data_IF_462386209728
#
_entry.id   IF_462386209728
#
_cell.length_a   1.000
_cell.length_b   1.000
_cell.length_c   1.000
_cell.angle_alpha   90.00
_cell.angle_beta   90.00
_cell.angle_gamma   90.00
#
_symmetry.space_group_name_H-M   'P 1'
#
loop_
_entity.id
_entity.type
_entity.pdbx_description
1 polymer ?
#
# COMPACT_ATOMS: atom_id res chain seq x y z
N UNK A 1 3.93 28.42 54.45
CA UNK A 1 4.25 27.48 53.97
C UNK A 1 4.70 27.85 52.21
N UNK A 2 4.96 27.09 51.35
CA UNK A 2 6.22 26.92 51.18
C UNK A 2 6.65 28.14 49.93
N UNK A 3 8.07 28.40 50.24
CA UNK A 3 8.55 29.12 48.73
C UNK A 3 9.24 27.87 48.31
N UNK A 4 8.70 28.27 46.83
CA UNK A 4 8.77 27.26 45.91
C UNK A 4 9.90 28.09 44.92
N UNK A 5 11.50 27.48 44.95
CA UNK A 5 12.70 27.53 44.47
C UNK A 5 12.90 27.31 43.03
N UNK A 6 13.13 27.94 42.06
CA UNK A 6 13.78 27.48 41.15
C UNK A 6 14.25 26.47 40.79
N UNK A 7 13.86 25.50 39.53
CA UNK A 7 15.29 24.56 39.82
C UNK A 7 16.70 25.31 39.27
N UNK A 8 17.94 24.72 39.29
CA UNK A 8 18.84 24.98 39.16
C UNK A 8 19.37 25.15 36.94
N UNK A 9 19.84 26.05 36.68
CA UNK A 9 19.81 26.48 35.43
C UNK A 9 21.40 24.48 34.91
N UNK A 10 20.78 24.11 33.51
CA UNK A 10 21.67 23.28 33.25
C UNK A 10 23.31 23.66 33.03
N UNK A 11 24.14 23.13 33.26
CA UNK A 11 25.50 23.43 32.76
C UNK A 11 25.56 23.74 31.25
N UNK A 12 25.75 24.81 31.34
CA UNK A 12 27.15 25.16 29.82
C UNK A 12 27.83 24.18 29.53
N UNK A 13 27.13 23.30 28.48
CA UNK A 13 28.01 22.84 27.91
C UNK A 13 29.68 23.10 26.93
N UNK A 14 30.58 23.05 27.90
CA UNK A 14 32.33 23.66 27.16
C UNK A 14 32.08 23.30 25.65
N UNK A 15 32.47 24.03 25.38
CA UNK A 15 33.33 23.91 23.82
C UNK A 15 33.90 22.53 23.76
N UNK A 16 33.80 21.95 22.92
CA UNK A 16 34.36 20.43 22.55
C UNK A 16 35.98 21.21 22.05
N UNK A 17 36.76 20.07 23.12
CA UNK A 17 37.98 20.00 22.93
C UNK A 17 38.67 19.70 21.35
N UNK A 18 39.37 20.52 20.87
CA UNK A 18 39.83 19.95 19.24
C UNK A 18 40.65 18.65 19.22
N UNK A 19 40.57 17.55 20.30
CA UNK A 19 41.21 16.82 20.22
C UNK A 19 40.94 15.55 20.31
N UNK A 20 40.36 14.35 18.79
CA UNK A 20 39.74 13.42 18.60
C UNK A 20 40.72 13.87 16.90
N UNK A 21 41.68 13.68 16.49
CA UNK A 21 42.27 13.57 15.67
C UNK A 21 42.26 11.96 15.55
N UNK A 22 41.27 11.17 15.65
CA UNK A 22 41.13 9.21 14.95
C UNK A 22 41.07 9.47 13.45
N UNK A 23 42.76 9.52 12.75
CA UNK A 23 42.49 9.44 11.47
C UNK A 23 41.74 8.55 10.89
N UNK A 24 40.44 9.27 10.54
CA UNK A 24 39.38 8.40 9.57
C UNK A 24 40.40 7.31 8.46
N UNK A 25 40.24 6.30 8.48
CA UNK A 25 41.08 5.45 7.24
C UNK A 25 40.89 6.00 6.20
N UNK A 26 41.65 5.99 5.10
CA UNK A 26 41.72 6.93 3.93
C UNK A 26 40.87 6.43 3.40
N UNK A 27 40.46 5.01 3.38
CA UNK A 27 39.40 4.70 2.96
C UNK A 27 38.11 3.88 3.93
N UNK A 28 37.14 4.11 3.99
CA UNK A 28 35.95 3.79 4.80
C UNK A 28 36.56 1.99 4.69
N UNK A 29 35.87 1.60 5.52
CA UNK A 29 35.34 0.08 5.80
C UNK A 29 33.69 -0.26 4.99
N UNK A 30 33.96 -0.83 3.77
CA UNK A 30 33.17 -0.87 3.00
C UNK A 30 32.99 0.42 1.57
N UNK A 31 33.88 0.88 1.46
CA UNK A 31 33.91 1.35 0.32
C UNK A 31 34.25 0.91 -1.21
N UNK A 32 33.29 1.17 -2.07
CA UNK A 32 34.22 0.44 -3.15
C UNK A 32 36.03 0.72 -3.92
N UNK A 33 35.89 1.73 -3.81
CA UNK A 33 37.63 2.08 -3.20
C UNK A 33 38.57 1.06 -2.02
N UNK A 34 38.16 0.94 -1.40
CA UNK A 34 38.66 0.01 0.04
C UNK A 34 38.53 -1.02 -0.92
N UNK A 35 37.72 -1.74 -1.40
CA UNK A 35 37.19 -2.92 -1.72
C UNK A 35 37.79 -3.58 -3.44
N UNK A 36 38.16 -2.37 -4.08
CA UNK A 36 38.90 -2.39 -5.19
C UNK A 36 40.22 -2.53 -4.78
N UNK A 37 40.83 -1.76 -3.75
CA UNK A 37 42.40 -1.91 -3.39
C UNK A 37 42.65 -3.00 -2.16
N UNK A 38 42.04 -3.44 -1.51
CA UNK A 38 41.91 -5.28 -1.11
C UNK A 38 42.21 -6.29 -1.47
N UNK A 39 41.18 -5.75 -3.05
CA UNK A 39 41.67 -6.97 -3.47
C UNK A 39 42.45 -6.74 -4.71
N UNK A 40 42.76 -6.20 -4.86
CA UNK A 40 43.64 -5.33 -6.13
C UNK A 40 45.13 -4.93 -5.36
N UNK A 41 45.39 -4.59 -4.52
CA UNK A 41 46.68 -4.15 -4.23
C UNK A 41 47.71 -5.67 -3.91
N UNK A 42 47.40 -7.18 -3.02
CA UNK A 42 48.08 -8.10 -3.18
C UNK A 42 48.76 -8.32 -4.43
N UNK A 43 48.06 -8.51 -5.42
CA UNK A 43 48.27 -8.91 -6.96
C UNK A 43 48.91 -7.84 -7.60
N UNK A 44 48.75 -6.51 -7.20
CA UNK A 44 49.92 -5.76 -7.86
C UNK A 44 50.92 -6.00 -7.46
N UNK A 45 50.76 -5.69 -5.93
CA UNK A 45 52.31 -5.79 -4.95
C UNK A 45 53.24 -6.80 -5.54
N UNK A 46 52.81 -8.52 -5.83
CA UNK A 46 53.16 -9.80 -6.04
C UNK A 46 53.83 -9.56 -7.76
N UNK A 47 53.05 -8.42 -8.63
CA UNK A 47 53.46 -8.49 -9.67
C UNK A 47 54.43 -7.37 -9.99
N UNK A 48 54.74 -6.39 -9.18
CA UNK A 48 55.87 -4.97 -9.27
C UNK A 48 57.29 -5.80 -8.46
N UNK A 49 57.25 -6.58 -7.38
CA UNK A 49 57.88 -7.68 -6.70
C UNK A 49 58.47 -8.66 -7.61
N UNK A 50 57.90 -9.33 -8.71
CA UNK A 50 58.30 -10.10 -9.46
C UNK A 50 58.93 -9.80 -10.59
N UNK A 51 58.48 -8.56 -10.98
CA UNK A 51 59.09 -7.57 -12.26
C UNK A 51 60.45 -6.97 -11.61
N UNK A 52 60.52 -6.25 -10.68
CA UNK A 52 61.65 -6.00 -10.00
C UNK A 52 62.41 -7.20 -9.63
N UNK A 53 62.33 -8.48 -9.49
CA UNK A 53 63.33 -9.76 -8.99
C UNK A 53 63.56 -10.13 -10.11
N UNK A 54 63.14 -9.85 -11.69
CA UNK A 54 63.25 -10.48 -13.19
C UNK A 54 64.54 -9.34 -13.35
N UNK A 55 64.00 -8.35 -12.67
CA UNK A 55 65.31 -6.77 -13.38
C UNK A 55 66.42 -7.16 -12.59
N UNK A 56 65.99 -7.61 -11.36
CA UNK A 56 67.31 -8.12 -10.12
C UNK A 56 68.24 -8.90 -11.25
N UNK A 57 68.09 -9.78 -11.54
CA UNK A 57 68.47 -11.09 -11.28
C UNK A 57 69.15 -10.86 -13.24
N UNK A 58 68.76 -9.86 -13.91
CA UNK A 58 69.23 -10.13 -15.34
C UNK A 58 70.38 -9.17 -15.31
N UNK A 59 70.26 -7.84 -14.42
CA UNK A 59 70.93 -6.84 -14.52
C UNK A 59 72.64 -7.17 -13.45
N UNK A 60 72.36 -8.34 -12.62
CA UNK A 60 73.11 -8.54 -12.01
C UNK A 60 74.18 -9.92 -11.75
N UNK A 61 73.35 -10.74 -12.78
CA UNK A 61 74.22 -12.30 -12.81
C UNK A 61 74.75 -12.59 -14.22
N UNK A 62 74.03 -11.78 -14.94
CA UNK A 62 74.69 -12.20 -16.53
C UNK A 62 75.78 -11.50 -17.10
N UNK A 63 77.06 -11.84 -17.50
CA UNK A 63 77.85 -11.58 -18.72
C UNK A 63 76.85 -11.57 -19.96
N UNK A 64 76.95 -10.75 -20.45
CA UNK A 64 75.56 -10.54 -21.72
C UNK A 64 76.11 -10.49 -23.01
N UNK A 65 75.95 -11.44 -23.07
CA UNK A 65 76.26 -11.45 -25.19
C UNK A 65 75.23 -11.23 -26.00
N UNK A 66 75.13 -10.60 -26.97
CA UNK A 66 73.91 -10.15 -27.51
C UNK A 66 73.33 -10.89 -28.60
N UNK A 67 72.85 -12.41 -28.05
CA UNK A 67 72.24 -13.32 -28.79
C UNK A 67 70.91 -13.59 -27.23
N UNK A 68 71.53 -13.21 -25.97
CA UNK A 68 70.70 -13.48 -25.26
C UNK A 68 70.07 -12.25 -24.34
N UNK A 69 70.35 -11.28 -25.22
CA UNK A 69 69.69 -10.29 -24.89
C UNK A 69 68.00 -10.40 -25.51
N UNK A 70 67.52 -10.64 -26.64
CA UNK A 70 66.67 -11.18 -27.37
C UNK A 70 65.60 -11.76 -26.48
N UNK A 71 65.84 -12.93 -26.15
CA UNK A 71 65.18 -13.76 -25.31
C UNK A 71 64.85 -13.02 -23.71
N UNK A 72 66.04 -12.49 -23.07
CA UNK A 72 65.38 -11.49 -22.18
C UNK A 72 64.08 -10.32 -22.71
N UNK A 73 64.73 -9.90 -23.59
CA UNK A 73 63.73 -8.86 -24.19
C UNK A 73 61.70 -9.47 -24.13
N UNK A 74 62.11 -10.72 -25.02
CA UNK A 74 60.46 -11.46 -24.96
C UNK A 74 60.37 -11.93 -23.98
N UNK A 75 60.79 -11.81 -22.70
CA UNK A 75 60.56 -12.37 -21.11
C UNK A 75 59.79 -11.19 -20.87
N UNK A 76 60.36 -10.55 -21.03
CA UNK A 76 60.07 -8.87 -19.95
C UNK A 76 58.95 -8.64 -21.04
N UNK A 77 58.78 -8.48 -22.26
CA UNK A 77 57.66 -8.17 -22.90
C UNK A 77 56.36 -9.09 -22.94
N UNK A 78 56.43 -10.13 -22.40
CA UNK A 78 55.70 -11.36 -22.12
C UNK A 78 55.00 -11.12 -20.52
N UNK A 79 55.69 -10.67 -19.50
CA UNK A 79 55.82 -10.69 -18.29
C UNK A 79 55.09 -9.27 -18.40
N UNK A 80 54.76 -8.06 -19.06
CA UNK A 80 54.39 -7.31 -18.75
C UNK A 80 52.79 -6.99 -19.29
N UNK A 81 53.13 -7.85 -20.83
CA UNK A 81 51.61 -8.43 -21.21
C UNK A 81 50.72 -9.14 -20.25
N UNK A 82 51.24 -10.02 -19.17
CA UNK A 82 50.56 -10.94 -18.57
C UNK A 82 50.04 -9.89 -17.33
N UNK A 83 50.73 -8.94 -17.04
CA UNK A 83 50.56 -8.05 -15.71
C UNK A 83 49.09 -7.17 -16.50
N UNK A 84 49.40 -6.85 -17.45
CA UNK A 84 48.16 -5.22 -17.97
C UNK A 84 46.48 -6.29 -18.31
N UNK A 85 46.97 -7.75 -18.58
CA UNK A 85 45.87 -8.69 -19.06
C UNK A 85 45.14 -8.39 -17.86
N UNK A 86 45.67 -9.10 -15.99
CA UNK A 86 45.34 -9.05 -15.63
C UNK A 86 45.21 -7.97 -14.41
N UNK A 87 45.71 -6.79 -14.37
CA UNK A 87 45.33 -5.78 -13.74
C UNK A 87 43.94 -5.23 -15.15
N UNK A 88 43.90 -5.64 -16.17
CA UNK A 88 42.58 -5.23 -16.83
C UNK A 88 41.64 -6.43 -16.43
N UNK A 89 41.46 -6.92 -16.51
CA UNK A 89 40.44 -8.35 -15.63
C UNK A 89 40.05 -8.00 -13.80
N UNK A 90 40.97 -7.88 -13.56
CA UNK A 90 40.77 -7.00 -11.90
C UNK A 90 39.52 -5.91 -12.03
N UNK A 91 40.54 -4.80 -12.90
CA UNK A 91 39.72 -3.57 -13.12
C UNK A 91 38.38 -3.84 -13.73
N UNK A 92 38.04 -4.58 -14.58
CA UNK A 92 36.59 -4.96 -15.29
C UNK A 92 35.53 -5.38 -13.91
N UNK A 93 36.38 -6.44 -13.63
CA UNK A 93 35.70 -7.45 -12.37
C UNK A 93 35.11 -6.72 -11.08
N UNK A 94 36.05 -5.81 -10.99
CA UNK A 94 35.44 -4.82 -9.65
C UNK A 94 34.25 -3.89 -10.39
N UNK A 95 34.31 -2.92 -11.18
CA UNK A 95 33.92 -2.21 -12.00
C UNK A 95 32.45 -2.99 -11.98
N UNK A 96 32.23 -4.05 -12.06
CA UNK A 96 30.70 -5.41 -13.05
C UNK A 96 30.37 -5.84 -11.53
N UNK A 97 31.36 -5.80 -10.25
CA UNK A 97 30.88 -6.11 -9.24
C UNK A 97 29.88 -5.04 -8.66
N UNK A 98 30.71 -3.77 -8.35
CA UNK A 98 29.72 -2.32 -8.31
C UNK A 98 28.51 -1.69 -9.22
N UNK A 99 28.76 -2.13 -10.41
CA UNK A 99 27.56 -1.79 -11.46
C UNK A 99 26.00 -2.71 -10.92
N UNK A 100 25.97 -4.21 -10.29
CA UNK A 100 25.47 -5.26 -10.26
C UNK A 100 24.28 -4.35 -8.96
N UNK A 101 24.92 -4.21 -8.16
CA UNK A 101 24.15 -3.53 -6.83
C UNK A 101 23.44 -2.22 -7.64
N UNK A 102 23.72 -1.28 -8.40
CA UNK A 102 23.03 -0.37 -8.90
C UNK A 102 21.66 -0.95 -9.83
N UNK A 103 22.15 -1.64 -10.70
CA UNK A 103 20.85 -2.29 -11.07
C UNK A 103 20.05 -3.11 -10.88
N UNK A 104 20.65 -3.79 -9.47
CA UNK A 104 19.43 -4.34 -8.45
C UNK A 104 18.32 -2.97 -7.98
N UNK A 105 19.02 -2.04 -7.66
CA UNK A 105 18.08 -0.93 -7.29
C UNK A 105 17.52 -0.09 -7.64
N UNK A 106 18.16 -0.38 -9.25
CA UNK A 106 17.07 0.85 -10.32
C UNK A 106 15.75 -0.16 -10.61
N UNK A 107 16.28 -1.19 -10.79
CA UNK A 107 15.17 -2.71 -11.31
C UNK A 107 13.88 -2.54 -9.81
N UNK A 108 14.22 -3.06 -8.68
CA UNK A 108 13.58 -2.20 -7.16
C UNK A 108 12.59 -1.00 -7.26
N UNK A 109 12.98 -0.24 -7.97
CA UNK A 109 12.69 1.17 -8.03
C UNK A 109 11.47 1.06 -8.76
N UNK A 110 12.15 0.37 -10.40
CA UNK A 110 11.12 0.31 -11.09
C UNK A 110 9.65 -0.19 -11.17
N UNK A 111 9.90 -1.74 -11.02
CA UNK A 111 9.20 -2.79 -10.30
C UNK A 111 8.07 -2.17 -9.30
N UNK A 112 8.16 -1.07 -8.76
CA UNK A 112 7.51 -0.64 -7.44
C UNK A 112 6.10 0.15 -7.98
N UNK A 113 4.89 -0.06 -7.67
CA UNK A 113 3.92 0.72 -8.16
C UNK A 113 3.94 1.81 -7.38
N UNK A 114 3.13 2.86 -7.58
CA UNK A 114 3.07 4.52 -7.09
C UNK A 114 2.11 4.47 -5.44
N UNK A 115 1.86 3.69 -5.05
CA UNK A 115 1.68 2.79 -3.50
C UNK A 115 2.67 2.26 -2.85
N UNK A 116 3.53 1.83 -3.39
CA UNK A 116 4.38 1.11 -2.82
C UNK A 116 5.67 2.54 -2.38
N UNK A 117 5.46 2.52 -1.27
CA UNK A 117 6.19 3.27 -0.20
C UNK A 117 7.23 2.99 0.87
N UNK A 118 7.18 1.66 0.55
CA UNK A 118 8.47 0.90 1.62
C UNK A 118 10.08 1.38 1.36
N UNK A 119 10.70 1.59 2.57
CA UNK A 119 11.91 1.32 2.70
C UNK A 119 13.09 1.17 1.58
N UNK A 120 13.62 1.79 0.72
CA UNK A 120 14.73 0.95 0.02
C UNK A 120 15.91 0.39 0.90
N UNK A 121 16.10 -0.80 0.75
CA UNK A 121 17.15 -1.52 1.70
C UNK A 121 18.74 -1.30 0.85
N UNK A 122 19.16 -1.35 2.32
CA UNK A 122 21.00 -0.91 1.58
C UNK A 122 21.58 -2.69 1.46
N UNK A 123 21.30 -3.91 1.39
CA UNK A 123 22.08 -4.66 1.23
C UNK A 123 22.81 -5.04 0.20
N UNK A 124 24.07 -4.80 -0.05
CA UNK A 124 24.69 -5.11 -1.28
C UNK A 124 24.92 -3.91 -2.39
N UNK A 125 24.31 -2.48 -1.34
CA UNK A 125 24.81 -1.19 -2.25
C UNK A 125 26.69 -0.82 -1.91
N UNK A 126 27.34 -0.43 -2.34
CA UNK A 126 28.56 0.46 -2.32
C UNK A 126 28.13 1.79 -1.40
N UNK A 127 28.80 1.89 -0.61
CA UNK A 127 28.80 2.78 1.00
C UNK A 127 28.56 4.43 0.27
N UNK A 128 29.26 4.71 -1.06
CA UNK A 128 28.94 5.90 -1.72
C UNK A 128 27.93 5.90 -2.16
N UNK A 129 26.69 4.93 -2.22
CA UNK A 129 25.59 5.21 -2.37
C UNK A 129 24.72 5.21 -1.06
N UNK A 130 24.75 5.18 -0.17
CA UNK A 130 23.95 4.99 1.14
C UNK A 130 23.67 6.28 1.43
N UNK A 131 24.20 7.87 0.96
CA UNK A 131 23.56 8.68 1.71
C UNK A 131 22.76 9.24 0.66
N UNK A 132 22.56 8.84 -0.64
CA UNK A 132 21.38 8.94 -1.43
C UNK A 132 20.55 7.86 -1.50
N UNK A 133 20.27 6.38 -1.08
CA UNK A 133 19.13 5.88 -0.26
C UNK A 133 18.55 6.35 0.86
N UNK A 134 19.22 7.32 1.76
CA UNK A 134 18.92 7.27 3.18
C UNK A 134 18.23 8.56 2.75
N UNK A 135 18.62 9.17 1.85
CA UNK A 135 17.56 10.76 1.57
C UNK A 135 16.77 9.79 0.41
N UNK A 136 16.10 9.04 -0.45
CA UNK A 136 15.35 9.10 -0.83
C UNK A 136 14.10 8.21 0.22
N UNK A 137 14.75 7.32 0.92
CA UNK A 137 13.99 7.01 2.27
C UNK A 137 13.48 8.16 3.22
N UNK A 138 13.81 9.34 3.41
CA UNK A 138 13.43 10.23 3.90
C UNK A 138 12.30 10.73 3.17
N UNK A 139 12.41 10.68 2.01
CA UNK A 139 11.77 11.69 0.53
C UNK A 139 10.42 11.04 1.09
N UNK A 140 10.43 9.71 0.84
CA UNK A 140 9.45 8.42 1.25
C UNK A 140 8.32 8.74 2.10
N UNK A 141 9.64 8.40 3.24
CA UNK A 141 8.15 8.38 4.81
C UNK A 141 8.68 9.96 4.80
N UNK A 142 8.41 10.95 4.39
CA UNK A 142 8.05 12.50 4.47
C UNK A 142 6.32 12.34 3.47
N UNK A 143 6.80 11.69 2.69
CA UNK A 143 5.62 11.48 1.58
C UNK A 143 4.72 10.78 2.10
N UNK A 144 4.68 9.33 3.09
CA UNK A 144 4.10 8.51 3.52
C UNK A 144 3.24 9.22 4.68
N UNK A 145 3.76 10.52 5.54
CA UNK A 145 3.33 11.27 6.48
C UNK A 145 2.40 12.40 6.01
N UNK A 146 2.70 13.39 4.94
CA UNK A 146 2.20 13.78 4.16
C UNK A 146 0.68 13.26 3.64
N UNK A 147 0.29 11.96 2.94
CA UNK A 147 -0.36 11.16 2.40
C UNK A 147 -1.43 11.13 4.10
N UNK A 148 -0.97 10.64 4.99
CA UNK A 148 -1.39 10.21 6.01
C UNK A 148 -2.13 11.31 6.87
N UNK A 149 -1.21 12.67 6.88
CA UNK A 149 -2.19 13.43 7.34
C UNK A 149 -3.25 14.20 6.59
N UNK A 150 -2.98 14.15 5.31
CA UNK A 150 -3.99 14.66 4.22
C UNK A 150 -5.27 13.77 4.39
N UNK A 151 -5.51 12.31 4.96
CA UNK A 151 -6.15 11.19 4.60
C UNK A 151 -6.91 11.58 6.21
N UNK A 152 -6.43 11.96 7.34
CA UNK A 152 -6.57 12.78 8.60
C UNK A 152 -7.33 13.87 8.72
N UNK A 153 -6.87 14.54 7.71
CA UNK A 153 -7.93 15.48 7.79
C UNK A 153 -9.02 15.82 7.01
N UNK A 154 -9.07 14.56 6.15
CA UNK A 154 -9.87 14.44 5.15
C UNK A 154 -11.41 13.77 6.46
N UNK A 155 -10.51 12.47 7.06
CA UNK A 155 -11.52 11.94 7.99
C UNK A 155 -12.09 13.07 8.82
N UNK A 156 -11.43 13.72 10.18
CA UNK A 156 -11.81 14.66 10.15
C UNK A 156 -12.57 15.56 9.71
N UNK A 157 -12.61 16.09 8.34
CA UNK A 157 -13.88 17.31 7.98
C UNK A 157 -15.03 16.00 7.78
N UNK A 158 -15.11 15.63 7.21
CA UNK A 158 -16.20 13.89 7.12
C UNK A 158 -16.76 14.35 8.70
N UNK A 159 -15.70 14.33 9.50
CA UNK A 159 -16.99 13.67 10.82
C UNK A 159 -17.46 14.83 11.17
N UNK A 160 -16.60 15.91 11.02
CA UNK A 160 -17.33 17.37 11.52
C UNK A 160 -18.61 17.86 10.72
N UNK A 161 -18.70 17.38 9.26
CA UNK A 161 -19.55 17.78 8.37
C UNK A 161 -20.94 17.26 8.89
N UNK A 162 -20.96 15.69 9.28
CA UNK A 162 -21.92 15.24 9.54
C UNK A 162 -22.76 15.27 10.64
N UNK A 163 -22.38 15.87 11.94
CA UNK A 163 -22.71 16.48 13.04
C UNK A 163 -23.79 17.81 12.48
N UNK A 164 -23.42 18.77 11.70
CA UNK A 164 -24.31 19.71 11.52
C UNK A 164 -25.42 19.10 10.86
N UNK A 165 -25.00 18.20 9.89
CA UNK A 165 -25.99 17.58 8.91
C UNK A 165 -26.99 16.59 9.09
N UNK A 166 -26.70 15.96 10.37
CA UNK A 166 -27.35 15.19 11.23
C UNK A 166 -28.48 15.95 11.74
N UNK A 167 -28.05 17.52 12.31
CA UNK A 167 -29.01 18.44 12.93
C UNK A 167 -30.09 18.72 12.03
N UNK A 168 -29.37 19.45 10.70
CA UNK A 168 -30.43 19.52 9.72
C UNK A 168 -31.60 18.44 9.51
N UNK A 169 -31.06 17.43 9.11
CA UNK A 169 -31.99 16.35 9.31
C UNK A 169 -33.11 15.85 10.05
N UNK A 170 -32.68 16.03 11.45
CA UNK A 170 -33.67 15.91 12.69
C UNK A 170 -34.55 17.12 12.26
N UNK A 171 -33.87 18.77 11.98
CA UNK A 171 -34.99 19.74 11.75
C UNK A 171 -36.27 19.72 11.16
N UNK A 172 -35.12 18.91 9.69
CA UNK A 172 -36.39 18.36 8.64
C UNK A 172 -37.26 17.60 8.99
N UNK A 173 -36.94 16.20 9.55
CA UNK A 173 -37.85 15.43 9.83
C UNK A 173 -38.89 15.69 10.74
N UNK A 174 -38.77 16.65 11.58
CA UNK A 174 -39.65 17.75 12.82
C UNK A 174 -40.26 18.63 12.45
N UNK A 175 -39.66 19.24 11.11
CA UNK A 175 -40.81 19.99 9.79
C UNK A 175 -41.76 19.46 9.41
N UNK A 176 -41.70 18.00 8.81
CA UNK A 176 -42.18 16.79 8.17
C UNK A 176 -43.69 16.24 8.93
N UNK A 177 -43.53 16.38 10.09
CA UNK A 177 -43.76 15.84 10.78
C UNK A 177 -45.06 16.44 11.54
N UNK A 178 -45.09 17.83 11.17
CA UNK A 178 -46.52 18.65 11.17
C UNK A 178 -47.40 18.77 10.43
N UNK A 179 -48.51 19.22 9.67
CA UNK A 179 -49.09 19.56 9.32
C UNK A 179 -48.30 20.72 8.56
N UNK A 180 -48.42 20.74 7.23
CA UNK A 180 -47.68 21.50 5.97
C UNK A 180 -48.73 22.27 5.25
N UNK A 181 -48.47 23.26 4.21
CA UNK A 181 -48.78 22.88 2.90
C UNK A 181 -48.39 22.24 2.03
N UNK A 182 -48.81 22.34 0.82
CA UNK A 182 -48.05 20.83 0.23
C UNK A 182 -46.93 21.76 -0.53
N UNK A 183 -46.47 23.37 -0.96
CA UNK A 183 -45.00 23.96 -1.16
C UNK A 183 -44.51 23.30 -0.57
N UNK A 184 -44.69 23.80 0.95
CA UNK A 184 -43.64 23.86 2.31
C UNK A 184 -43.60 22.21 2.66
N UNK A 185 -43.90 21.51 2.32
CA UNK A 185 -43.50 19.99 2.50
C UNK A 185 -42.67 19.45 1.34
N UNK A 186 -42.89 19.94 -0.16
CA UNK A 186 -42.44 19.56 -1.07
C UNK A 186 -40.58 20.01 -0.89
N UNK A 187 -40.65 21.44 -0.89
CA UNK A 187 -39.28 22.16 0.33
C UNK A 187 -38.69 21.29 1.28
N UNK A 188 -39.44 20.76 2.17
CA UNK A 188 -38.49 20.24 3.34
C UNK A 188 -38.32 18.28 2.99
N UNK A 189 -38.93 17.67 2.10
CA UNK A 189 -38.27 16.83 1.33
C UNK A 189 -37.35 17.09 0.65
N UNK A 190 -37.35 18.19 -0.21
CA UNK A 190 -36.27 18.03 -0.90
C UNK A 190 -34.94 18.61 -0.11
N UNK A 191 -35.27 19.51 1.02
CA UNK A 191 -33.80 19.87 1.85
C UNK A 191 -33.63 18.05 3.02
N UNK A 192 -33.89 17.69 3.06
CA UNK A 192 -34.34 15.82 3.80
C UNK A 192 -33.04 15.50 2.84
N UNK A 193 -33.82 15.38 1.50
CA UNK A 193 -33.09 14.53 0.44
C UNK A 193 -31.94 14.84 0.45
N UNK A 194 -31.55 16.19 -0.06
CA UNK A 194 -29.90 16.63 -0.24
C UNK A 194 -29.24 16.52 0.87
N UNK A 195 -29.97 16.68 1.95
CA UNK A 195 -28.73 16.47 4.01
C UNK A 195 -29.12 15.23 4.05
N UNK A 196 -29.34 14.03 3.67
CA UNK A 196 -29.63 12.56 3.54
C UNK A 196 -28.18 12.13 2.54
N UNK A 197 -28.03 12.34 1.31
CA UNK A 197 -27.20 12.69 0.42
C UNK A 197 -25.83 13.25 0.75
N UNK A 198 -25.47 14.37 1.61
CA UNK A 198 -24.12 15.16 1.55
C UNK A 198 -24.26 13.73 2.91
N UNK A 199 -24.36 13.75 4.13
CA UNK A 199 -24.62 12.66 5.09
C UNK A 199 -23.66 11.22 4.34
N UNK A 200 -24.68 10.80 3.33
CA UNK A 200 -23.44 9.28 2.56
C UNK A 200 -22.62 10.28 1.94
N UNK A 201 -22.20 11.12 1.12
CA UNK A 201 -21.04 11.53 0.60
C UNK A 201 -19.97 11.43 1.67
N UNK A 202 -20.34 12.51 2.66
CA UNK A 202 -19.13 12.83 3.92
C UNK A 202 -18.62 10.69 4.69
N UNK A 203 -19.71 10.03 4.68
CA UNK A 203 -19.29 8.55 4.86
C UNK A 203 -18.52 7.75 3.60
N UNK A 204 -19.08 7.84 2.78
CA UNK A 204 -17.98 7.43 1.33
C UNK A 204 -16.68 7.68 1.41
N UNK A 205 -16.81 9.27 1.68
CA UNK A 205 -15.30 9.78 1.82
C UNK A 205 -14.12 9.07 3.00
N UNK A 206 -14.69 9.43 4.02
CA UNK A 206 -14.79 8.44 5.35
C UNK A 206 -14.07 7.62 4.73
N UNK A 207 -14.90 6.29 4.47
CA UNK A 207 -14.07 4.99 4.06
C UNK A 207 -13.36 4.86 3.06
N UNK A 208 -13.14 5.72 2.17
CA UNK A 208 -12.35 5.74 1.22
C UNK A 208 -10.77 6.44 1.72
N UNK A 209 -11.20 6.90 3.23
CA UNK A 209 -10.02 7.45 3.68
C UNK A 209 -9.42 6.28 4.79
N UNK A 210 -9.82 5.69 4.91
CA UNK A 210 -9.93 4.89 6.16
C UNK A 210 -9.23 3.21 4.86
N UNK A 211 -9.98 3.08 3.80
CA UNK A 211 -9.50 1.46 2.77
C UNK A 211 -8.22 1.42 3.05
N UNK A 212 -7.34 3.02 2.79
CA UNK A 212 -5.61 3.07 2.28
C UNK A 212 -5.12 2.05 3.24
N UNK A 213 -4.28 1.07 3.10
CA UNK A 213 -3.32 -0.50 3.72
C UNK A 213 -2.36 0.31 4.44
N UNK A 214 -2.27 1.66 4.16
CA UNK A 214 -0.59 2.27 5.29
C UNK A 214 -0.91 3.02 6.18
N UNK A 215 -2.52 3.07 6.64
CA UNK A 215 -3.15 3.73 7.71
C UNK A 215 -3.54 2.70 9.11
N UNK A 216 -3.68 1.70 8.11
CA UNK A 216 -4.33 0.86 9.38
C UNK A 216 -3.87 0.29 10.28
N UNK A 217 -4.10 0.13 11.49
CA UNK A 217 -3.54 -0.65 13.05
C UNK A 217 -3.62 -1.70 12.34
N UNK A 218 -3.11 -2.30 12.93
CA UNK A 218 -2.38 -4.00 12.63
C UNK A 218 -3.47 -4.94 12.94
N UNK A 219 -4.25 -4.25 14.11
CA UNK A 219 -5.08 -4.80 15.29
C UNK A 219 -7.03 -4.91 14.98
N UNK A 220 -6.79 -3.67 13.54
CA UNK A 220 -8.32 -3.59 13.20
C UNK A 220 -8.94 -5.07 12.55
N UNK A 221 -8.35 -6.03 12.28
CA UNK A 221 -8.92 -6.97 11.59
C UNK A 221 -9.39 -7.88 13.12
N UNK A 222 -10.66 -8.32 12.88
CA UNK A 222 -10.86 -9.43 13.94
C UNK A 222 -11.82 -10.90 13.21
N UNK A 223 -11.36 -11.47 14.10
CA UNK A 223 -11.86 -13.02 12.92
C UNK A 223 -13.85 -12.66 13.48
N UNK A 224 -14.33 -13.27 12.24
CA UNK A 224 -15.79 -13.27 12.48
C UNK A 224 -16.20 -14.54 11.89
N UNK A 225 -17.43 -14.56 11.74
CA UNK A 225 -17.95 -15.51 10.86
C UNK A 225 -18.87 -14.89 9.94
N UNK A 226 -18.46 -14.76 9.31
CA UNK A 226 -19.40 -14.44 7.95
C UNK A 226 -21.11 -14.48 7.87
N UNK A 227 -21.48 -15.90 8.12
CA UNK A 227 -22.62 -16.53 7.90
C UNK A 227 -23.72 -15.74 9.00
N UNK A 228 -23.01 -15.40 10.11
CA UNK A 228 -23.97 -14.66 11.31
C UNK A 228 -23.76 -13.46 10.73
N UNK A 229 -22.74 -12.74 10.65
CA UNK A 229 -22.24 -11.14 10.68
C UNK A 229 -23.64 -10.92 9.37
N UNK A 230 -23.37 -11.46 8.40
CA UNK A 230 -24.18 -10.87 6.68
C UNK A 230 -25.43 -11.33 7.45
N UNK A 231 -26.31 -12.46 8.24
CA UNK A 231 -27.76 -12.42 8.70
C UNK A 231 -27.91 -11.25 9.63
N UNK A 232 -27.16 -10.74 10.39
CA UNK A 232 -27.44 -9.74 11.06
C UNK A 232 -27.46 -8.46 10.71
N UNK A 233 -25.95 -7.97 10.10
CA UNK A 233 -25.91 -6.91 9.20
C UNK A 233 -27.35 -6.66 8.12
N UNK A 234 -28.11 -7.76 7.39
CA UNK A 234 -28.40 -8.10 5.74
C UNK A 234 -30.14 -7.61 7.07
N UNK A 235 -30.05 -8.45 7.85
CA UNK A 235 -31.53 -8.16 8.32
C UNK A 235 -32.00 -7.08 8.50
N UNK A 236 -31.17 -5.79 8.86
CA UNK A 236 -31.40 -4.51 8.89
C UNK A 236 -31.81 -3.85 7.76
N UNK A 237 -31.44 -4.10 5.94
CA UNK A 237 -32.27 -4.16 5.09
C UNK A 237 -33.78 -4.57 4.55
N UNK A 238 -33.96 -5.44 5.74
CA UNK A 238 -35.60 -5.82 5.22
C UNK A 238 -36.19 -4.94 5.53
N UNK A 239 -36.74 -4.10 5.99
CA UNK A 239 -37.77 -3.50 5.89
C UNK A 239 -37.59 -2.27 4.83
N UNK A 240 -36.16 -2.32 4.25
CA UNK A 240 -36.32 -1.32 2.68
C UNK A 240 -36.59 -1.67 1.57
N UNK A 241 -35.95 -3.27 1.91
CA UNK A 241 -36.24 -4.27 1.04
C UNK A 241 -38.24 -4.57 0.51
N UNK A 242 -38.55 -4.39 1.69
CA UNK A 242 -40.07 -4.79 1.76
C UNK A 242 -40.49 -3.18 1.16
N UNK A 243 -40.67 -2.33 1.83
CA UNK A 243 -41.04 -1.16 1.44
C UNK A 243 -40.93 -0.53 -0.34
N UNK A 244 -39.50 -1.35 -0.88
CA UNK A 244 -39.93 -1.48 -2.61
C UNK A 244 -40.21 -2.73 -3.40
N UNK A 245 -40.87 -3.68 -2.67
CA UNK A 245 -41.43 -5.00 -2.94
C UNK A 245 -40.79 -5.91 -3.43
N UNK A 246 -39.51 -5.93 -3.01
CA UNK A 246 -38.26 -7.06 -3.29
C UNK A 246 -38.23 -7.60 -2.48
N UNK A 247 -38.08 -8.97 -2.71
CA UNK A 247 -37.36 -10.02 -1.67
C UNK A 247 -36.08 -9.80 -1.11
N UNK A 248 -35.17 -10.24 -0.21
CA UNK A 248 -34.18 -10.38 0.39
C UNK A 248 -34.22 -11.38 0.93
N UNK A 249 -33.19 -12.04 -0.18
CA UNK A 249 -32.90 -13.66 0.44
C UNK A 249 -31.62 -13.96 0.75
N UNK A 250 -31.00 -14.63 1.95
CA UNK A 250 -29.68 -15.22 2.52
C UNK A 250 -29.91 -16.74 1.73
N UNK A 251 -28.66 -16.43 1.54
CA UNK A 251 -28.43 -18.48 0.97
C UNK A 251 -27.20 -18.24 1.77
N UNK A 252 -26.76 -19.00 3.15
CA UNK A 252 -25.50 -19.43 3.91
C UNK A 252 -25.35 -20.54 3.72
N UNK A 253 -24.16 -21.10 4.35
CA UNK A 253 -23.77 -23.15 4.86
C UNK A 253 -24.42 -22.61 6.65
N UNK A 254 -24.57 -23.99 6.48
CA UNK A 254 -24.80 -24.31 7.92
C UNK A 254 -24.07 -23.89 9.00
N UNK A 255 -22.06 -23.90 8.59
CA UNK A 255 -21.35 -24.42 9.20
C UNK A 255 -20.90 -23.18 9.05
N UNK A 256 -19.96 -22.24 10.20
CA UNK A 256 -19.49 -20.58 10.17
C UNK A 256 -18.03 -20.74 9.15
N UNK A 257 -18.62 -19.89 8.20
CA UNK A 257 -17.31 -19.35 7.36
C UNK A 257 -16.68 -18.21 7.46
N UNK A 258 -15.44 -18.10 8.75
CA UNK A 258 -14.16 -17.88 9.13
C UNK A 258 -13.51 -16.54 8.32
N UNK A 259 -13.93 -15.33 7.96
CA UNK A 259 -12.62 -14.20 7.77
C UNK A 259 -12.39 -13.27 8.98
N UNK A 260 -10.93 -13.02 8.58
CA UNK A 260 -10.48 -11.91 9.03
C UNK A 260 -10.83 -10.63 8.99
N UNK A 261 -11.36 -9.68 9.02
CA UNK A 261 -11.98 -8.48 8.76
C UNK A 261 -12.41 -7.44 9.53
N UNK A 262 -11.64 -6.18 9.52
CA UNK A 262 -12.69 -5.27 10.01
C UNK A 262 -13.64 -4.90 9.68
N UNK A 263 -14.71 -5.36 10.57
CA UNK A 263 -16.32 -5.36 10.83
C UNK A 263 -16.91 -3.82 10.07
N UNK A 264 -16.39 -2.97 10.84
CA UNK A 264 -16.63 -1.54 9.96
C UNK A 264 -16.97 -0.95 8.30
N UNK A 265 -15.63 -1.47 8.01
CA UNK A 265 -15.72 -2.06 6.60
C UNK A 265 -15.94 -2.69 5.75
N UNK A 266 -16.41 -3.89 6.12
CA UNK A 266 -17.39 -5.00 5.93
C UNK A 266 -18.66 -4.92 5.53
N UNK A 267 -18.94 -4.06 6.79
CA UNK A 267 -20.59 -3.29 6.92
C UNK A 267 -20.84 -2.23 5.88
N UNK A 268 -19.72 -1.24 5.83
CA UNK A 268 -19.71 -0.52 3.95
C UNK A 268 -20.44 -1.50 2.98
N UNK A 269 -19.07 -2.28 2.86
CA UNK A 269 -19.67 -2.98 1.43
C UNK A 269 -20.47 -3.80 1.33
N UNK A 270 -20.77 -4.20 2.21
CA UNK A 270 -22.49 -4.90 2.03
C UNK A 270 -23.43 -4.03 2.00
N UNK A 271 -23.42 -2.62 2.47
CA UNK A 271 -24.59 -1.42 2.36
C UNK A 271 -24.49 -0.85 1.14
N UNK A 272 -23.31 -0.47 0.70
CA UNK A 272 -22.94 -0.18 -0.81
C UNK A 272 -23.32 -1.02 -2.17
N UNK A 273 -23.50 -2.28 -1.93
CA UNK A 273 -23.68 -3.49 -2.52
C UNK A 273 -25.23 -3.66 -2.61
N UNK A 274 -26.02 -3.80 -1.35
CA UNK A 274 -27.40 -3.82 -1.42
C UNK A 274 -27.92 -2.52 -1.85
N UNK A 275 -27.63 -1.24 -1.16
CA UNK A 275 -28.04 0.15 -1.62
C UNK A 275 -27.76 -0.05 -3.15
N UNK A 276 -26.88 -0.46 -3.37
CA UNK A 276 -27.07 -0.58 -5.25
C UNK A 276 -27.61 -0.97 -5.75
N UNK A 277 -27.63 -2.34 -5.67
CA UNK A 277 -29.24 -3.65 -5.89
C UNK A 277 -30.39 -2.70 -5.87
N UNK A 278 -30.70 -2.37 -4.80
CA UNK A 278 -32.03 -1.87 -4.45
C UNK A 278 -32.43 -0.44 -5.40
N UNK A 279 -31.25 0.39 -5.68
CA UNK A 279 -31.41 1.47 -6.28
C UNK A 279 -31.64 1.70 -7.80
N UNK A 280 -30.35 0.24 -8.08
CA UNK A 280 -30.27 0.41 -9.77
C UNK A 280 -30.26 -1.04 -10.65
N UNK A 281 -31.20 -1.96 -9.69
CA UNK A 281 -31.85 -3.21 -10.41
C UNK A 281 -33.30 -2.61 -10.61
N UNK A 282 -33.56 -2.07 -11.62
CA UNK A 282 -34.80 -1.57 -11.78
C UNK A 282 -35.46 -3.09 -12.55
N UNK A 283 -37.23 -3.22 -12.29
CA UNK A 283 -37.64 -4.61 -12.55
C UNK A 283 -36.90 -5.78 -11.80
N UNK A 284 -36.24 -5.35 -10.91
CA UNK A 284 -35.69 -6.74 -10.14
C UNK A 284 -36.99 -6.73 -8.74
N UNK A 285 -37.06 -8.27 -8.77
CA UNK A 285 -38.11 -8.55 -7.82
C UNK A 285 -37.79 -9.37 -6.71
N UNK A 286 -35.93 -9.66 -6.74
CA UNK A 286 -35.20 -10.32 -5.54
C UNK A 286 -33.81 -10.08 -5.91
N UNK A 287 -33.29 -9.63 -4.23
CA UNK A 287 -32.05 -9.45 -4.31
C UNK A 287 -31.07 -11.01 -3.15
N UNK A 288 -30.43 -11.35 -3.78
CA UNK A 288 -29.67 -12.91 -3.08
C UNK A 288 -28.28 -12.60 -2.40
N UNK A 289 -28.13 -12.49 -0.75
CA UNK A 289 -27.12 -12.37 -0.46
C UNK A 289 -26.41 -14.04 -0.27
N UNK A 290 -25.49 -13.92 -0.96
CA UNK A 290 -24.52 -15.28 -1.02
C UNK A 290 -23.03 -15.57 -0.14
N UNK A 291 -23.57 -16.47 1.03
CA UNK A 291 -21.96 -16.70 1.87
C UNK A 291 -21.63 -18.25 1.02
N UNK A 292 -20.10 -18.07 0.54
CA UNK A 292 -19.19 -19.12 0.31
C UNK A 292 -18.56 -19.64 1.23
N UNK A 293 -18.25 -20.74 1.30
CA UNK A 293 -17.41 -21.55 2.48
C UNK A 293 -15.99 -21.74 1.98
N UNK A 294 -15.42 -22.07 0.84
CA UNK A 294 -14.38 -22.56 0.25
C UNK A 294 -14.18 -21.85 -1.28
N UNK A 295 -13.45 -20.93 -1.45
CA UNK A 295 -13.07 -20.09 -0.97
C UNK A 295 -14.15 -18.98 -0.03
N UNK A 296 -13.42 -18.32 1.18
CA UNK A 296 -14.40 -17.37 1.99
C UNK A 296 -15.18 -16.69 1.04
N UNK A 297 -16.39 -16.56 0.52
CA UNK A 297 -16.90 -15.47 -0.22
C UNK A 297 -18.03 -14.74 -0.06
N UNK A 298 -18.55 -13.31 0.01
CA UNK A 298 -19.57 -13.03 0.04
C UNK A 298 -19.96 -12.25 -1.17
N UNK A 299 -21.41 -13.05 -1.64
CA UNK A 299 -21.91 -12.39 -3.45
C UNK A 299 -23.08 -12.14 -2.92
N UNK A 300 -23.55 -10.80 -3.75
CA UNK A 300 -24.73 -9.70 -3.73
C UNK A 300 -25.18 -10.22 -5.49
N UNK A 301 -26.79 -10.61 -5.55
CA UNK A 301 -26.84 -10.59 -7.07
C UNK A 301 -28.30 -9.88 -6.88
N UNK A 302 -28.70 -9.68 -8.20
CA UNK A 302 -29.99 -9.03 -8.16
C UNK A 302 -30.80 -9.14 -9.79
N UNK A 303 -31.92 -9.25 -10.12
CA UNK A 303 -32.37 -10.00 -10.70
C UNK A 303 -32.90 -8.68 -11.99
N UNK A 304 -32.13 -7.34 -11.81
CA UNK A 304 -32.49 -6.60 -12.76
C UNK A 304 -31.92 -6.43 -14.15
N UNK A 305 -32.24 -5.03 -14.73
CA UNK A 305 -31.78 -4.89 -16.37
C UNK A 305 -30.40 -5.15 -15.95
N UNK A 306 -29.51 -5.48 -15.27
CA UNK A 306 -28.11 -5.61 -15.38
C UNK A 306 -27.09 -4.44 -15.64
N UNK A 307 -26.12 -4.50 -15.98
CA UNK A 307 -24.81 -3.48 -16.24
C UNK A 307 -24.53 -3.96 -17.85
N UNK A 308 -24.51 -2.68 -18.59
CA UNK A 308 -23.72 -2.98 -19.74
C UNK A 308 -22.49 -3.60 -19.92
N UNK A 309 -21.83 -4.28 -21.10
CA UNK A 309 -20.89 -4.72 -21.10
C UNK A 309 -19.60 -3.96 -21.34
N UNK A 310 -19.67 -2.11 -21.83
CA UNK A 310 -19.12 -1.33 -22.00
C UNK A 310 -19.14 -0.60 -20.80
N UNK A 311 -19.66 -0.46 -20.05
CA UNK A 311 -19.58 -0.16 -18.08
C UNK A 311 -19.47 -0.72 -17.06
N UNK A 312 -18.89 -2.53 -17.24
CA UNK A 312 -18.32 -2.82 -15.93
C UNK A 312 -17.12 -2.44 -15.55
N UNK A 313 -16.45 -2.13 -16.07
CA UNK A 313 -14.97 -1.50 -15.68
C UNK A 313 -15.39 0.09 -14.97
N UNK A 314 -15.85 1.11 -15.57
CA UNK A 314 -16.16 1.74 -15.17
C UNK A 314 -16.80 2.66 -14.31
N UNK A 315 -18.50 1.40 -13.86
CA UNK A 315 -18.45 1.53 -12.38
C UNK A 315 -18.31 1.36 -11.18
N UNK A 316 -16.88 0.94 -11.40
CA UNK A 316 -16.03 1.10 -10.07
C UNK A 316 -14.64 2.43 -10.55
N UNK A 317 -15.30 3.36 -10.91
CA UNK A 317 -14.43 4.86 -11.32
C UNK A 317 -15.60 5.70 -9.84
N UNK A 318 -14.82 6.42 -9.37
CA UNK A 318 -15.35 7.38 -8.36
C UNK A 318 -16.12 8.28 -9.07
N UNK A 319 -17.20 8.70 -8.43
CA UNK A 319 -18.33 9.54 -9.42
C UNK A 319 -18.82 9.13 -10.45
N UNK A 320 -18.16 8.07 -10.90
CA UNK A 320 -18.93 7.47 -12.74
C UNK A 320 -20.17 7.48 -12.08
N UNK A 321 -21.31 7.18 -13.56
CA UNK A 321 -22.75 7.34 -12.72
C UNK A 321 -23.15 7.09 -14.58
N UNK A 322 -23.99 5.56 -14.68
CA UNK A 322 -24.61 5.75 -16.39
C UNK A 322 -25.33 6.46 -16.56
N UNK A 323 -25.14 6.96 -17.93
CA UNK A 323 -26.14 7.90 -18.53
C UNK A 323 -27.56 7.41 -18.79
N UNK A 324 -27.90 6.17 -18.69
CA UNK A 324 -29.19 5.43 -18.77
C UNK A 324 -29.37 5.12 -17.56
N UNK A 325 -28.80 5.27 -15.83
CA UNK A 325 -29.67 5.61 -15.02
C UNK A 325 -30.33 6.57 -14.47
N UNK A 326 -31.61 6.53 -14.06
CA UNK A 326 -32.57 8.46 -13.60
C UNK A 326 -32.49 8.34 -12.63
N UNK A 327 -31.77 6.99 -11.55
CA UNK A 327 -31.94 6.73 -10.10
C UNK A 327 -30.63 7.63 -9.56
N UNK A 328 -30.82 8.56 -8.67
CA UNK A 328 -30.22 9.46 -7.61
C UNK A 328 -28.99 8.80 -6.88
N UNK A 329 -28.01 8.86 -6.97
CA UNK A 329 -26.66 8.33 -6.21
C UNK A 329 -25.41 9.06 -6.96
N UNK A 330 -24.52 8.83 -6.06
CA UNK A 330 -23.09 9.77 -5.62
C UNK A 330 -21.90 9.29 -6.47
N UNK A 331 -22.38 7.80 -6.83
CA UNK A 331 -21.40 6.83 -8.12
C UNK A 331 -20.23 6.21 -7.47
N UNK A 332 -19.96 6.86 -6.24
CA UNK A 332 -19.33 5.77 -5.13
C UNK A 332 -19.10 4.36 -4.56
N UNK A 333 -20.27 3.96 -4.65
CA UNK A 333 -20.41 3.00 -3.95
C UNK A 333 -19.58 1.86 -4.12
N UNK A 334 -19.61 1.40 -5.82
CA UNK A 334 -18.95 0.66 -6.30
C UNK A 334 -17.16 0.66 -6.24
N UNK A 335 -16.68 2.10 -6.72
CA UNK A 335 -15.59 2.41 -6.00
C UNK A 335 -15.36 1.94 -4.58
N UNK A 336 -16.48 2.19 -3.60
CA UNK A 336 -15.73 2.06 -2.07
C UNK A 336 -15.72 0.50 -2.28
N UNK A 337 -16.43 -0.33 -3.35
CA UNK A 337 -16.44 -1.41 -2.62
C UNK A 337 -14.92 -2.46 -3.07
N UNK A 338 -14.78 -1.58 -4.48
CA UNK A 338 -13.31 -2.14 -4.69
C UNK A 338 -11.80 -1.95 -3.60
N UNK A 339 -12.29 -0.66 -3.02
CA UNK A 339 -11.31 -0.18 -2.22
C UNK A 339 -10.94 -0.96 -0.82
N UNK A 340 -12.01 -0.82 -0.32
CA UNK A 340 -12.68 -2.39 0.75
C UNK A 340 -12.16 -3.56 0.55
N UNK A 341 -12.66 -3.91 -0.58
CA UNK A 341 -12.12 -5.70 -0.88
C UNK A 341 -10.64 -5.36 -1.20
N UNK A 342 -9.85 -4.91 -1.65
CA UNK A 342 -8.28 -4.92 -2.13
C UNK A 342 -7.60 -4.57 -0.52
N UNK A 343 -8.39 -3.51 -0.07
CA UNK A 343 -7.75 -3.32 1.29
C UNK A 343 -7.91 -5.08 3.04
N UNK A 344 -9.11 -5.45 2.65
CA UNK A 344 -9.41 -7.00 2.53
C UNK A 344 -8.29 -8.23 2.41
N UNK A 345 -6.96 -7.61 0.91
CA UNK A 345 -6.48 -8.40 0.63
C UNK A 345 -7.45 -9.23 -0.42
N UNK A 346 -8.89 -9.43 -0.82
CA UNK A 346 -10.08 -10.10 -0.98
C UNK A 346 -9.95 -9.31 -2.38
N UNK A 347 -10.01 -10.92 -3.62
CA UNK A 347 -10.47 -10.67 -4.96
C UNK A 347 -11.98 -10.60 -5.06
N UNK A 348 -12.37 -9.36 -5.94
CA UNK A 348 -13.69 -9.15 -6.18
C UNK A 348 -13.73 -9.46 -7.81
N UNK A 349 -15.00 -9.82 -7.89
CA UNK A 349 -15.96 -9.73 -9.40
C UNK A 349 -17.18 -9.73 -9.99
N UNK A 350 -17.05 -9.08 -10.66
CA UNK A 350 -18.57 -8.50 -11.37
C UNK A 350 -19.13 -9.16 -12.62
N UNK A 351 -20.33 -9.61 -12.86
CA UNK A 351 -20.57 -10.17 -13.74
C UNK A 351 -22.23 -9.92 -13.84
N UNK A 352 -22.75 -9.80 -15.09
CA UNK A 352 -23.83 -8.70 -15.36
C UNK A 352 -24.25 -9.47 -17.20
N UNK A 353 -25.20 -8.93 -17.42
CA UNK A 353 -25.46 -9.45 -18.96
C UNK A 353 -24.49 -9.47 -20.25
N UNK A 354 -24.63 -10.53 -21.00
CA UNK A 354 -25.80 -11.40 -21.37
C UNK A 354 -25.04 -12.39 -20.32
N UNK A 355 -24.10 -12.60 -19.54
CA UNK A 355 -23.59 -14.00 -18.51
C UNK A 355 -24.16 -14.03 -17.61
N UNK A 356 -24.71 -12.86 -16.91
CA UNK A 356 -26.08 -13.39 -16.10
C UNK A 356 -27.46 -12.27 -16.14
N UNK A 357 -28.64 -12.76 -15.83
CA UNK A 357 -29.41 -12.07 -16.28
C UNK A 357 -29.50 -10.37 -15.67
N UNK A 358 -29.41 -10.37 -14.24
CA UNK A 358 -29.34 -8.62 -13.42
C UNK A 358 -27.68 -9.20 -13.25
N UNK A 359 -27.38 -8.73 -11.68
CA UNK A 359 -26.13 -8.39 -11.57
C UNK A 359 -25.62 -9.19 -10.73
N UNK A 360 -24.35 -9.81 -10.58
CA UNK A 360 -23.95 -10.31 -9.66
C UNK A 360 -22.45 -9.80 -9.11
N UNK A 361 -22.20 -9.80 -7.98
CA UNK A 361 -20.89 -9.51 -7.51
C UNK A 361 -20.61 -9.94 -6.19
N UNK A 362 -19.53 -10.63 -6.44
CA UNK A 362 -18.54 -11.36 -5.46
C UNK A 362 -17.69 -10.89 -4.81
N UNK A 363 -17.24 -11.25 -3.45
CA UNK A 363 -16.38 -10.76 -2.83
C UNK A 363 -15.58 -11.75 -2.23
N UNK A 364 -14.49 -12.66 -2.71
CA UNK A 364 -13.93 -13.62 -1.88
C UNK A 364 -12.41 -13.00 -1.51
N UNK A 365 -12.64 -13.42 -0.08
CA UNK A 365 -11.36 -13.06 1.01
C UNK A 365 -10.69 -14.19 1.35
N UNK A 366 -9.69 -13.67 1.55
CA UNK A 366 -8.17 -14.60 1.77
C UNK A 366 -9.08 -15.10 2.89
N UNK A 367 -8.52 -16.90 3.57
CA UNK A 367 -9.15 -17.69 4.84
C UNK A 367 -8.19 -16.97 5.51
N UNK A 368 -8.44 -17.43 6.64
CA UNK A 368 -8.23 -16.62 7.88
C UNK A 368 -6.70 -17.15 8.18
N UNK A 369 -6.02 -16.07 8.91
CA UNK A 369 -4.86 -15.97 8.98
C UNK A 369 -4.11 -16.85 9.94
N UNK A 370 -3.59 -18.00 9.69
CA UNK A 370 -2.60 -18.46 10.42
C UNK A 370 -1.87 -18.23 11.21
N UNK A 371 -1.99 -18.12 12.54
CA UNK A 371 -1.28 -17.95 13.61
C UNK A 371 -1.53 -15.69 14.09
N UNK A 372 -2.38 -15.46 13.46
CA UNK A 372 -2.56 -13.71 14.37
C UNK A 372 -3.24 -14.56 15.59
N UNK A 373 -2.88 -13.98 16.61
CA UNK A 373 -3.46 -13.47 17.92
C UNK A 373 -4.35 -12.73 17.81
N UNK A 374 -5.66 -12.83 17.23
CA UNK A 374 -6.96 -11.89 17.30
C UNK A 374 -7.66 -12.41 18.56
N UNK A 375 -7.64 -11.04 19.01
CA UNK A 375 -8.51 -11.24 20.69
C UNK A 375 -10.25 -10.96 20.49
N UNK A 376 -10.61 -12.61 20.40
CA UNK A 376 -12.13 -12.61 20.93
C UNK A 376 -12.54 -11.06 21.32
N UNK A 377 -13.37 -10.27 20.75
CA UNK A 377 -14.44 -9.51 21.94
C UNK A 377 -15.25 -10.34 22.12
N UNK A 378 -14.99 -10.78 23.44
CA UNK A 378 -16.27 -11.30 24.27
C UNK A 378 -16.55 -9.70 24.25
N UNK A 379 -18.21 -9.63 23.56
CA UNK A 379 -19.29 -8.86 24.04
C UNK A 379 -20.28 -9.03 25.23
N UNK A 380 -19.38 -8.24 26.45
CA UNK A 380 -20.36 -7.99 27.51
C UNK A 380 -21.66 -7.39 27.59
N UNK A 381 -22.58 -8.47 27.83
CA UNK A 381 -23.98 -8.25 28.21
C UNK A 381 -24.68 -7.14 28.73
#
# INVERSE_FOLDING_TARGET
>A
MPTRSLPPSPPLRRPADPEDGARKPILPAGSLARHLVVRLLPAILLLVVLDLGAIWVITHKLDISDWVLEDIFWLMVLGQTVLLLLFAWVVVAGVRSGLRGINHLSEAIRQRSADDLQPLDVVGLPLEMEPMVARTNELLARLEAALAAQRRFVGHAAHQLRTPLSGLKLESELMLARPLSDDVRDRAERIKSVTDRMIRLGQQLLVLARADPGIRPQDSFVRLDLCEWVRETGSTWLGRARAQHIDLELIAPDTPTWIDADALLLGELLGNLIDNALRYAEGATRIRLHVGANPPSLTVEDDGVGIPPDERERVFEAFYRSPRSAAGGSGLGLAIVREIAGAHGAFWNLVSRPEYPGTRLSVVFPGPRIGAQLTRQERSA
#
